data_IF_330333334845
#
_entry.id   IF_330333334845
#
_cell.length_a   1.000
_cell.length_b   1.000
_cell.length_c   1.000
_cell.angle_alpha   90.00
_cell.angle_beta   90.00
_cell.angle_gamma   90.00
#
_symmetry.space_group_name_H-M   'P 1'
#
loop_
_entity.id
_entity.type
_entity.pdbx_description
1 polymer ?
#
# COMPACT_ATOMS: atom_id res chain seq x y z
N UNK A 1 -9.07 -17.30 -0.26
CA UNK A 1 -8.25 -16.11 -0.97
C UNK A 1 -6.93 -15.94 -0.73
N UNK A 2 -6.78 -15.41 0.57
CA UNK A 2 -5.37 -15.39 0.93
C UNK A 2 -4.02 -16.16 0.32
N UNK A 3 -4.67 -17.68 0.53
CA UNK A 3 -3.38 -18.51 -0.12
C UNK A 3 -3.49 -18.94 -1.06
N UNK A 4 -4.56 -18.16 -2.67
CA UNK A 4 -4.77 -18.14 -4.01
C UNK A 4 -4.06 -16.87 -4.39
N UNK A 5 -4.22 -16.17 -3.59
CA UNK A 5 -3.49 -14.55 -4.11
C UNK A 5 -1.78 -14.49 -3.82
N UNK A 6 -1.38 -15.37 -2.56
CA UNK A 6 0.12 -16.04 -2.46
C UNK A 6 0.56 -16.70 -3.29
N UNK A 7 -0.35 -17.87 -3.82
CA UNK A 7 0.28 -18.92 -4.72
C UNK A 7 0.34 -18.17 -6.10
N UNK A 8 -0.40 -17.39 -6.72
CA UNK A 8 -0.60 -16.56 -7.53
C UNK A 8 0.73 -15.68 -7.89
N UNK A 9 1.22 -15.13 -6.34
CA UNK A 9 2.62 -13.97 -6.20
C UNK A 9 3.35 -15.18 -6.60
N UNK A 10 3.31 -16.07 -6.38
CA UNK A 10 4.77 -16.79 -6.06
C UNK A 10 5.00 -17.74 -7.56
N UNK A 11 4.24 -17.96 -8.45
CA UNK A 11 3.59 -18.91 -9.44
C UNK A 11 4.17 -17.09 -10.59
N UNK A 12 3.96 -16.13 -10.37
CA UNK A 12 3.87 -14.72 -10.67
C UNK A 12 5.62 -14.40 -10.81
N UNK A 13 6.09 -14.46 -9.68
CA UNK A 13 7.61 -14.48 -9.70
C UNK A 13 8.45 -15.23 -10.44
N UNK A 14 8.11 -16.35 -10.65
CA UNK A 14 8.70 -17.58 -11.25
C UNK A 14 8.17 -17.53 -12.87
N UNK A 15 7.37 -17.12 -13.27
CA UNK A 15 6.97 -16.44 -14.43
C UNK A 15 7.67 -15.48 -15.44
N UNK A 16 7.90 -14.56 -14.37
CA UNK A 16 8.94 -13.18 -14.70
C UNK A 16 10.26 -13.13 -14.55
N UNK A 17 10.77 -14.32 -13.56
CA UNK A 17 12.47 -14.56 -14.22
C UNK A 17 12.79 -15.24 -15.21
N UNK A 18 11.13 -15.74 -16.02
CA UNK A 18 11.38 -16.54 -17.32
C UNK A 18 11.72 -15.25 -18.81
N UNK A 19 11.22 -14.16 -18.01
CA UNK A 19 10.76 -12.78 -19.11
C UNK A 19 12.11 -12.23 -18.93
N UNK A 20 13.68 -12.73 -18.69
CA UNK A 20 14.97 -11.55 -19.26
C UNK A 20 14.33 -11.16 -20.30
N UNK A 21 14.29 -9.73 -21.32
CA UNK A 21 13.79 -9.99 -22.39
C UNK A 21 15.11 -9.69 -22.97
N UNK A 22 15.14 -10.49 -24.09
CA UNK A 22 16.57 -10.33 -25.27
C UNK A 22 16.83 -8.76 -25.64
N UNK A 23 16.15 -7.74 -25.29
CA UNK A 23 16.64 -6.02 -25.60
C UNK A 23 16.52 -5.98 -24.13
N UNK A 24 17.42 -6.04 -23.12
CA UNK A 24 17.55 -5.42 -21.49
C UNK A 24 19.13 -5.23 -21.87
N UNK A 25 19.50 -3.78 -21.80
CA UNK A 25 20.69 -3.71 -22.11
C UNK A 25 21.52 -3.61 -20.85
N UNK A 26 20.97 -3.52 -19.67
CA UNK A 26 21.56 -2.89 -18.34
C UNK A 26 20.65 -3.94 -17.14
N UNK A 27 21.33 -3.95 -16.21
CA UNK A 27 21.17 -4.75 -14.89
C UNK A 27 19.46 -4.13 -14.74
N UNK A 28 19.55 -2.51 -14.58
CA UNK A 28 18.25 -1.55 -13.90
C UNK A 28 16.97 -2.00 -15.32
N UNK A 29 17.63 -2.32 -16.24
CA UNK A 29 16.57 -2.35 -17.44
C UNK A 29 15.44 -3.48 -17.09
N UNK A 30 16.48 -4.44 -16.94
CA UNK A 30 16.15 -5.95 -16.99
C UNK A 30 15.01 -5.84 -15.41
N UNK A 31 16.08 -5.67 -14.55
CA UNK A 31 14.78 -5.31 -13.12
C UNK A 31 13.76 -4.48 -13.30
N UNK A 32 13.28 -3.15 -13.94
CA UNK A 32 12.07 -2.67 -14.57
C UNK A 32 11.48 -3.39 -15.12
N UNK A 33 11.91 -3.75 -16.66
CA UNK A 33 11.02 -4.84 -17.06
C UNK A 33 10.58 -6.15 -16.34
N UNK A 34 11.20 -6.61 -15.53
CA UNK A 34 10.74 -7.91 -14.75
C UNK A 34 9.44 -7.20 -13.48
N UNK A 35 10.07 -6.68 -12.82
CA UNK A 35 9.28 -5.62 -12.28
C UNK A 35 7.64 -5.14 -12.83
N UNK A 36 7.81 -4.49 -13.86
CA UNK A 36 6.41 -4.38 -14.58
C UNK A 36 5.68 -5.59 -14.94
N UNK A 37 6.17 -6.29 -15.43
CA UNK A 37 5.50 -7.82 -15.42
C UNK A 37 4.66 -8.13 -14.21
N UNK A 38 5.06 -7.98 -13.29
CA UNK A 38 4.79 -8.26 -12.20
C UNK A 38 3.67 -7.65 -11.65
N UNK A 39 4.04 -5.76 -11.70
CA UNK A 39 2.87 -4.97 -11.22
C UNK A 39 2.13 -5.29 -12.05
N UNK A 40 1.88 -5.59 -13.17
CA UNK A 40 0.82 -5.96 -14.17
C UNK A 40 -0.16 -6.68 -13.55
N UNK A 41 0.41 -8.27 -12.86
CA UNK A 41 0.11 -9.13 -12.60
C UNK A 41 -0.57 -8.85 -11.42
N UNK A 42 -0.56 -7.67 -10.46
CA UNK A 42 -0.77 -7.57 -9.08
C UNK A 42 -1.41 -6.88 -9.51
N UNK A 43 -1.80 -5.86 -10.13
CA UNK A 43 -3.10 -5.03 -10.53
C UNK A 43 -4.33 -5.45 -11.22
N UNK A 44 -4.03 -6.61 -12.31
CA UNK A 44 -4.93 -7.51 -12.96
C UNK A 44 -5.43 -7.98 -11.69
N UNK A 45 -4.90 -9.01 -11.05
CA UNK A 45 -5.34 -9.62 -9.51
C UNK A 45 -6.16 -8.72 -8.61
N UNK A 46 -6.28 -7.82 -9.06
CA UNK A 46 -6.71 -6.53 -7.69
C UNK A 46 -7.73 -6.60 -8.62
N UNK A 47 -7.78 -6.11 -10.21
CA UNK A 47 -9.36 -5.93 -10.54
C UNK A 47 -9.82 -6.83 -11.10
N UNK A 48 -9.65 -7.90 -11.16
CA UNK A 48 -10.14 -9.22 -11.14
C UNK A 48 -10.90 -9.23 -10.35
N UNK A 49 -10.39 -9.33 -8.91
CA UNK A 49 -10.59 -9.96 -7.63
C UNK A 49 -11.86 -8.25 -6.82
N UNK A 50 -12.06 -7.64 -7.87
CA UNK A 50 -12.79 -6.29 -7.28
C UNK A 50 -13.82 -6.15 -8.66
N UNK A 51 -13.73 -7.00 -10.00
CA UNK A 51 -15.03 -7.22 -10.63
C UNK A 51 -15.48 -7.96 -9.95
N UNK A 52 -15.16 -9.45 -8.57
CA UNK A 52 -16.11 -10.03 -8.58
C UNK A 52 -17.04 -9.78 -7.06
N UNK A 53 -16.71 -8.90 -6.65
CA UNK A 53 -17.59 -8.13 -5.65
C UNK A 53 -18.74 -7.83 -6.34
N UNK A 54 -19.70 -7.71 -5.63
CA UNK A 54 -21.08 -6.63 -5.79
C UNK A 54 -21.03 -5.32 -6.05
N UNK A 55 -19.92 -4.84 -5.63
CA UNK A 55 -19.75 -3.35 -5.58
C UNK A 55 -19.04 -3.11 -6.54
N UNK A 56 -19.19 -1.79 -7.10
CA UNK A 56 -18.30 -1.22 -8.26
C UNK A 56 -16.78 -1.19 -8.34
N UNK A 57 -15.87 -1.75 -9.48
CA UNK A 57 -15.08 -1.64 -8.98
C UNK A 57 -14.10 -0.74 -8.22
N UNK A 58 -14.57 0.47 -8.57
CA UNK A 58 -14.02 1.99 -8.25
C UNK A 58 -14.66 2.50 -7.09
N UNK A 59 -15.50 1.98 -6.11
CA UNK A 59 -15.90 1.94 -4.82
C UNK A 59 -15.28 0.45 -4.06
N UNK A 60 -15.35 -0.69 -4.72
CA UNK A 60 -14.38 -1.63 -4.30
C UNK A 60 -12.99 -1.59 -3.82
N UNK A 61 -12.08 -1.13 -4.89
CA UNK A 61 -10.92 -0.68 -4.61
C UNK A 61 -11.16 0.72 -3.86
N UNK A 62 -11.88 1.24 -3.39
CA UNK A 62 -11.70 2.69 -2.59
C UNK A 62 -11.00 3.54 -3.30
N UNK A 63 -10.99 3.76 -5.17
CA UNK A 63 -10.69 4.84 -5.97
C UNK A 63 -11.42 6.22 -5.87
N UNK A 64 -12.73 6.01 -4.95
CA UNK A 64 -13.23 7.59 -4.54
C UNK A 64 -12.55 8.81 -4.17
N UNK A 65 -12.95 9.66 -4.66
CA UNK A 65 -12.13 10.86 -3.70
C UNK A 65 -11.55 10.60 -2.26
N UNK A 66 -10.73 10.67 -1.83
CA UNK A 66 -10.69 10.58 -0.15
C UNK A 66 -11.01 12.05 0.58
N UNK A 67 -10.62 11.86 1.68
CA UNK A 67 -11.05 12.69 2.76
C UNK A 67 -9.99 13.55 3.02
N UNK A 68 -8.23 13.48 2.32
CA UNK A 68 -7.69 13.64 2.73
C UNK A 68 -7.28 15.52 1.70
N UNK A 69 -7.02 17.02 2.30
CA UNK A 69 -6.81 17.87 1.75
C UNK A 69 -5.53 18.05 1.23
N UNK A 70 -5.19 18.65 0.15
CA UNK A 70 -3.99 18.25 -0.61
C UNK A 70 -2.35 18.75 0.38
N UNK A 71 -2.59 19.46 1.21
CA UNK A 71 -1.79 19.73 2.05
C UNK A 71 -0.85 19.29 3.56
N UNK A 72 -2.10 17.90 3.74
CA UNK A 72 -2.26 16.87 4.32
C UNK A 72 -1.44 15.52 3.52
N UNK A 73 -2.00 15.39 2.26
CA UNK A 73 -1.66 14.43 1.93
C UNK A 73 0.38 14.53 1.71
N UNK A 74 0.25 15.92 1.03
CA UNK A 74 2.07 16.49 1.09
C UNK A 74 2.78 15.99 2.59
N UNK A 75 2.03 16.89 3.14
CA UNK A 75 2.65 16.06 4.32
C UNK A 75 3.09 14.53 4.72
N UNK A 76 2.16 13.75 4.35
CA UNK A 76 2.26 12.39 4.71
C UNK A 76 2.85 11.77 3.70
N UNK A 77 2.99 12.26 2.35
CA UNK A 77 4.19 12.11 1.07
C UNK A 77 5.75 12.02 1.57
N UNK A 78 6.07 13.16 2.52
CA UNK A 78 7.39 14.05 2.73
C UNK A 78 7.39 12.49 3.71
N UNK A 79 6.06 12.22 4.99
CA UNK A 79 6.43 11.36 6.45
C UNK A 79 6.81 9.70 5.71
N UNK A 80 6.03 9.91 4.45
CA UNK A 80 6.65 8.66 3.66
C UNK A 80 8.10 8.10 3.18
N UNK A 81 8.43 8.94 2.73
CA UNK A 81 10.18 9.18 2.07
C UNK A 81 11.32 9.44 3.61
N UNK A 82 10.55 10.48 4.80
CA UNK A 82 11.57 10.57 5.66
C UNK A 82 11.41 9.17 6.21
N UNK A 83 10.51 8.29 6.26
CA UNK A 83 10.30 6.66 7.54
C UNK A 83 11.58 6.00 6.34
N UNK A 84 11.30 6.29 4.98
CA UNK A 84 11.79 5.16 4.00
C UNK A 84 13.32 5.15 4.75
N UNK A 85 13.60 6.82 4.64
CA UNK A 85 15.23 6.65 4.74
C UNK A 85 15.60 6.47 5.81
N UNK A 86 15.01 6.32 6.90
CA UNK A 86 15.28 6.15 8.14
C UNK A 86 15.59 4.16 8.20
N UNK A 87 14.21 4.02 7.85
CA UNK A 87 14.59 2.26 7.49
C UNK A 87 15.85 2.17 7.02
N UNK A 88 16.62 3.03 5.92
CA UNK A 88 18.06 2.48 5.36
C UNK A 88 18.51 2.59 6.32
N UNK A 89 18.73 3.65 6.99
CA UNK A 89 20.08 3.82 8.08
C UNK A 89 19.51 3.56 9.31
N UNK A 90 18.93 2.37 9.37
CA UNK A 90 18.30 1.14 10.22
C UNK A 90 18.84 0.05 9.61
N UNK A 91 18.66 -0.53 7.95
CA UNK A 91 19.76 -1.50 7.51
C UNK A 91 20.92 -1.50 7.38
N UNK A 92 21.68 0.16 7.56
CA UNK A 92 23.11 0.70 7.43
C UNK A 92 23.57 0.20 8.85
N UNK A 93 22.96 0.12 10.11
CA UNK A 93 23.43 0.37 11.68
C UNK A 93 23.26 -1.03 11.95
N UNK A 94 22.60 -1.95 11.23
CA UNK A 94 22.09 -3.41 11.84
C UNK A 94 23.31 -4.27 10.49
N UNK A 95 24.03 -3.38 9.49
CA UNK A 95 25.25 -3.69 8.69
C UNK A 95 24.43 -5.25 7.75
N UNK A 96 23.24 -4.40 7.34
CA UNK A 96 22.82 -5.57 6.41
C UNK A 96 22.59 -5.13 4.74
N UNK A 97 23.26 -3.72 4.41
CA UNK A 97 22.78 -3.10 3.46
C UNK A 97 24.29 -3.45 2.28
N UNK A 98 24.43 -4.41 2.24
CA UNK A 98 25.06 -5.14 1.52
C UNK A 98 24.90 -6.49 1.19
N UNK A 99 23.56 -6.92 1.04
CA UNK A 99 23.09 -8.33 0.84
C UNK A 99 21.66 -8.36 0.20
N UNK A 100 21.30 -8.75 -0.52
CA UNK A 100 19.78 -9.06 -1.05
C UNK A 100 19.15 -8.33 -1.66
N UNK A 101 17.95 -8.32 -2.11
CA UNK A 101 17.29 -7.43 -3.24
C UNK A 101 17.42 -5.61 -3.41
N UNK A 102 17.42 -5.33 -1.81
CA UNK A 102 17.93 -3.54 -1.52
C UNK A 102 18.98 -3.48 -2.23
N UNK A 103 20.18 -4.24 -1.90
CA UNK A 103 21.28 -3.97 -2.20
C UNK A 103 21.48 -4.42 -3.79
N UNK A 104 21.16 -4.98 -3.96
CA UNK A 104 20.97 -5.49 -5.76
C UNK A 104 19.96 -4.23 -6.84
N UNK A 105 18.90 -3.77 -6.15
CA UNK A 105 18.39 -2.55 -6.58
C UNK A 105 19.44 -1.43 -6.36
N UNK A 106 20.32 -0.78 -5.33
CA UNK A 106 20.64 0.01 -5.19
C UNK A 106 21.87 -0.01 -6.26
N UNK A 107 22.55 -0.93 -6.40
CA UNK A 107 23.88 -0.89 -7.36
C UNK A 107 23.10 -1.08 -8.90
N UNK A 108 22.09 -1.73 -8.88
CA UNK A 108 21.19 -1.53 -10.42
C UNK A 108 20.90 0.08 -10.72
N UNK A 109 20.65 0.96 -9.56
CA UNK A 109 20.16 2.08 -9.87
C UNK A 109 21.25 2.87 -9.61
N UNK A 110 21.90 3.29 -9.11
CA UNK A 110 23.70 4.02 -8.79
C UNK A 110 23.58 4.26 -10.53
N UNK A 111 23.58 5.75 -10.49
CA UNK A 111 23.86 6.29 -11.71
C UNK A 111 23.06 6.00 -12.82
N UNK A 112 22.17 5.37 -13.13
CA UNK A 112 21.11 4.87 -14.42
C UNK A 112 21.10 6.54 -14.80
N UNK A 113 20.80 6.27 -16.20
CA UNK A 113 20.86 7.38 -17.08
C UNK A 113 19.97 6.43 -18.43
N UNK A 114 19.47 7.40 -19.34
CA UNK A 114 18.76 7.65 -20.57
C UNK A 114 17.63 6.36 -20.41
N UNK A 115 17.40 5.67 -21.42
CA UNK A 115 15.92 4.71 -21.79
C UNK A 115 16.35 3.57 -20.18
N UNK A 116 17.36 3.55 -19.18
CA UNK A 116 17.13 2.32 -18.28
C UNK A 116 16.25 3.32 -17.55
N UNK A 117 16.61 4.54 -17.28
CA UNK A 117 16.53 5.69 -16.13
C UNK A 117 14.12 5.76 -16.19
N UNK A 118 14.00 6.34 -17.37
CA UNK A 118 12.72 5.97 -17.91
C UNK A 118 12.19 4.72 -17.27
N UNK A 119 12.64 3.38 -17.94
CA UNK A 119 12.18 2.34 -17.09
C UNK A 119 12.23 1.89 -15.68
N UNK A 120 13.36 2.24 -15.08
CA UNK A 120 13.33 2.39 -13.75
C UNK A 120 12.28 3.17 -12.74
N UNK A 121 11.96 4.46 -13.14
CA UNK A 121 10.75 5.49 -12.82
C UNK A 121 9.60 4.98 -13.11
N UNK A 122 8.97 4.23 -14.19
CA UNK A 122 8.21 3.30 -14.85
C UNK A 122 8.06 2.21 -14.04
N UNK A 123 8.59 1.49 -14.08
CA UNK A 123 8.71 -0.40 -13.93
C UNK A 123 9.31 -0.83 -11.95
N UNK A 124 10.20 0.32 -11.52
CA UNK A 124 10.27 0.26 -9.67
C UNK A 124 9.82 1.86 -9.42
N UNK A 125 9.45 2.19 -9.98
CA UNK A 125 8.74 3.80 -9.07
C UNK A 125 7.49 3.53 -8.78
N UNK A 126 6.92 4.27 -10.49
CA UNK A 126 5.61 4.29 -10.30
C UNK A 126 4.55 2.92 -10.38
N UNK A 127 4.74 1.71 -11.00
CA UNK A 127 4.13 0.92 -11.22
C UNK A 127 4.08 0.60 -9.92
N UNK A 128 4.48 -0.09 -8.63
CA UNK A 128 4.28 -0.53 -7.86
C UNK A 128 3.85 0.08 -6.47
N UNK A 129 3.99 1.18 -6.93
CA UNK A 129 2.94 2.26 -5.66
C UNK A 129 1.70 2.41 -6.17
N UNK A 130 1.09 2.00 -7.34
CA UNK A 130 -0.25 1.46 -7.99
C UNK A 130 -0.56 0.26 -7.69
N UNK A 131 -0.24 -0.88 -8.39
CA UNK A 131 -0.39 -2.02 -7.90
C UNK A 131 -0.71 -2.98 -7.34
N UNK A 132 0.29 -2.37 -6.18
CA UNK A 132 0.47 -2.82 -5.05
C UNK A 132 -0.59 -2.28 -3.71
N UNK A 133 -0.77 -1.42 -4.14
CA UNK A 133 -1.97 -0.10 -3.53
C UNK A 133 -3.37 -0.74 -3.70
N UNK A 134 -3.55 -0.80 -4.89
CA UNK A 134 -4.77 -1.66 -5.25
C UNK A 134 -5.03 -3.00 -4.95
N UNK A 135 -3.85 -3.78 -5.04
CA UNK A 135 -4.01 -4.86 -4.20
C UNK A 135 -4.08 -5.04 -2.74
N UNK A 136 -3.33 -4.68 -1.97
CA UNK A 136 -3.03 -5.23 -0.44
C UNK A 136 -3.93 -3.63 0.00
N UNK A 137 -4.04 -2.56 -0.17
CA UNK A 137 -5.53 -1.75 0.58
C UNK A 137 -6.67 -1.41 -0.47
N UNK A 138 -6.60 -1.93 -1.57
CA UNK A 138 -7.95 -1.38 -2.39
C UNK A 138 -8.72 -3.25 -2.01
N UNK A 139 -8.04 -3.97 -2.09
CA UNK A 139 -8.72 -5.03 -2.38
C UNK A 139 -8.93 -5.94 -1.00
N UNK A 140 -7.21 -6.07 -0.95
CA UNK A 140 -7.17 -6.98 1.04
C UNK A 140 -7.81 -6.39 1.71
N UNK A 141 -7.02 -4.76 2.13
CA UNK A 141 -7.17 -4.53 3.38
C UNK A 141 -8.96 -3.85 4.02
N UNK A 142 -9.05 -3.03 2.58
CA UNK A 142 -10.44 -2.96 2.82
C UNK A 142 -11.81 -4.07 2.50
N UNK A 143 -11.03 -5.43 1.92
CA UNK A 143 -12.19 -6.22 2.10
C UNK A 143 -12.72 -6.73 3.41
N UNK A 144 -10.98 -7.02 4.17
CA UNK A 144 -11.22 -7.52 5.57
C UNK A 144 -12.17 -6.53 6.75
N UNK A 145 -12.01 -5.35 6.75
CA UNK A 145 -12.20 -4.02 7.30
C UNK A 145 -14.00 -4.93 8.15
N UNK A 146 -14.93 -5.00 7.41
CA UNK A 146 -16.13 -5.47 7.22
C UNK A 146 -16.31 -6.71 8.53
N UNK A 147 -15.23 -7.37 8.07
CA UNK A 147 -15.36 -8.99 9.71
C UNK A 147 -14.49 -9.13 10.55
N UNK A 148 -13.24 -8.02 10.04
CA UNK A 148 -12.24 -8.28 11.10
C UNK A 148 -12.24 -6.69 11.91
N UNK A 149 -12.40 -5.54 11.60
CA UNK A 149 -12.10 -4.49 11.65
C UNK A 149 -11.04 -3.98 11.21
N UNK A 150 -10.60 -2.80 11.28
CA UNK A 150 -9.84 -1.97 10.93
C UNK A 150 -8.53 -2.50 11.38
N UNK A 151 -7.75 -2.48 12.28
CA UNK A 151 -6.72 -3.06 13.17
C UNK A 151 -6.13 -4.12 12.49
N UNK A 152 -7.13 -5.03 12.80
CA UNK A 152 -6.79 -6.70 12.16
C UNK A 152 -6.29 -6.70 10.31
N UNK A 153 -7.27 -5.85 10.25
CA UNK A 153 -7.22 -5.91 8.42
C UNK A 153 -5.45 -5.34 7.81
N UNK A 154 -5.82 -3.96 8.56
CA UNK A 154 -4.18 -3.39 8.17
C UNK A 154 -3.60 -4.48 8.25
N UNK A 155 -3.18 -5.20 9.64
CA UNK A 155 -2.05 -5.77 10.13
C UNK A 155 -2.19 -7.26 8.70
N UNK A 156 -2.92 -7.53 8.48
CA UNK A 156 -3.04 -8.70 7.49
C UNK A 156 -2.53 -8.30 6.48
N UNK A 157 -2.92 -7.16 5.65
CA UNK A 157 -2.61 -6.55 4.33
C UNK A 157 -1.07 -6.33 4.44
N UNK A 158 -0.73 -5.53 5.86
CA UNK A 158 0.96 -5.43 6.11
C UNK A 158 1.66 -6.82 5.99
N UNK A 159 1.12 -7.83 6.30
CA UNK A 159 2.13 -9.18 6.36
C UNK A 159 2.38 -9.58 4.82
N UNK A 160 0.99 -9.29 4.49
CA UNK A 160 0.95 -9.67 2.67
C UNK A 160 2.22 -8.53 1.83
N UNK A 161 1.91 -7.70 2.18
CA UNK A 161 2.40 -6.62 1.53
C UNK A 161 4.19 -7.08 1.59
N UNK A 162 4.74 -7.05 2.91
CA UNK A 162 5.84 -7.91 3.48
C UNK A 162 6.67 -8.47 2.55
N UNK A 163 5.83 -10.15 2.59
CA UNK A 163 5.65 -11.59 2.14
C UNK A 163 5.74 -11.55 0.39
N UNK A 164 5.27 -10.66 -0.07
CA UNK A 164 5.45 -10.36 -1.83
C UNK A 164 6.92 -10.04 -2.26
N UNK A 165 7.77 -9.31 -1.00
CA UNK A 165 8.87 -8.82 -1.68
C UNK A 165 9.93 -10.23 -1.22
N UNK A 166 9.55 -11.51 -0.50
CA UNK A 166 10.38 -12.57 -0.65
C UNK A 166 11.93 -12.41 -0.12
N UNK A 167 12.57 -11.75 -0.01
CA UNK A 167 13.93 -10.91 0.56
C UNK A 167 13.66 -10.77 2.34
N UNK A 168 14.23 -11.31 3.58
CA UNK A 168 13.55 -11.07 4.67
C UNK A 168 14.04 -9.75 5.08
N UNK A 169 14.91 -9.07 4.56
CA UNK A 169 15.82 -7.24 4.63
C UNK A 169 14.65 -6.39 3.76
N UNK A 170 14.26 -6.75 3.01
CA UNK A 170 13.35 -6.00 1.67
C UNK A 170 11.57 -6.39 2.40
N UNK A 171 10.86 -7.57 3.22
CA UNK A 171 10.38 -7.94 3.46
C UNK A 171 9.93 -6.93 4.88
N UNK A 172 10.77 -7.23 5.84
CA UNK A 172 10.97 -6.02 7.01
C UNK A 172 10.64 -4.95 7.07
N UNK A 173 11.72 -4.26 5.56
CA UNK A 173 11.31 -3.16 5.50
C UNK A 173 9.99 -2.75 5.09
N UNK A 174 9.68 -3.17 4.07
CA UNK A 174 8.38 -3.37 3.42
C UNK A 174 7.31 -3.40 4.67
N UNK A 175 7.14 -4.50 5.03
CA UNK A 175 6.50 -4.68 6.13
C UNK A 175 5.84 -3.18 7.18
N UNK A 176 6.88 -2.50 7.77
CA UNK A 176 7.29 -1.24 8.21
C UNK A 176 6.64 -0.28 7.30
N UNK A 177 7.00 -0.13 6.34
CA UNK A 177 6.18 1.14 5.37
C UNK A 177 5.22 0.99 4.95
N UNK A 178 4.82 -0.70 4.68
CA UNK A 178 3.19 -1.01 4.61
C UNK A 178 2.18 -0.62 5.77
N UNK A 179 2.42 -0.87 6.97
CA UNK A 179 2.19 -0.52 7.74
C UNK A 179 1.70 1.09 7.97
N UNK A 180 2.18 1.54 7.72
CA UNK A 180 2.25 3.09 7.49
C UNK A 180 1.25 3.63 6.58
N UNK A 181 1.67 2.68 5.17
CA UNK A 181 0.78 2.84 4.28
C UNK A 181 -0.54 2.58 4.59
N UNK A 182 -0.95 1.60 5.13
CA UNK A 182 -2.39 0.96 5.70
C UNK A 182 -3.05 1.92 6.45
N UNK A 183 -2.34 2.37 7.58
CA UNK A 183 -2.81 3.26 8.17
C UNK A 183 -3.52 4.54 7.76
N UNK A 184 -2.32 5.07 6.81
CA UNK A 184 -2.97 6.17 5.65
C UNK A 184 -4.16 5.67 5.22
N UNK A 185 -4.37 4.75 4.11
CA UNK A 185 -5.21 4.49 3.68
C UNK A 185 -6.36 4.47 4.09
N UNK A 186 -5.89 3.67 5.20
CA UNK A 186 -7.63 3.71 6.27
C UNK A 186 -7.96 5.29 6.51
N UNK A 187 -7.15 6.33 6.97
CA UNK A 187 -7.97 7.59 7.52
C UNK A 187 -8.16 8.14 6.55
N UNK A 188 -7.16 8.18 5.29
CA UNK A 188 -7.66 8.85 4.14
C UNK A 188 -9.14 8.23 3.38
N UNK A 189 -9.50 7.35 4.01
CA UNK A 189 -10.97 6.76 3.15
C UNK A 189 -10.92 6.18 1.95
N UNK A 190 -9.58 5.88 1.44
CA UNK A 190 -9.54 5.34 0.02
C UNK A 190 -8.12 5.09 -0.20
N UNK A 191 -7.74 4.36 -1.33
CA UNK A 191 -6.18 4.28 -1.80
C UNK A 191 -5.52 5.25 -2.19
N UNK A 192 -6.25 6.40 -2.85
CA UNK A 192 -5.18 6.69 -3.53
C UNK A 192 -4.40 7.46 -2.96
N UNK A 193 -4.52 8.31 -1.51
CA UNK A 193 -3.30 8.69 -0.99
C UNK A 193 -2.16 7.71 -0.67
N UNK A 194 -2.39 6.55 -0.37
CA UNK A 194 -1.33 5.14 -0.10
C UNK A 194 -0.69 5.35 -1.72
N UNK A 195 -1.36 5.15 -2.34
CA UNK A 195 -0.66 5.09 -4.07
C UNK A 195 0.01 6.28 -4.02
N UNK A 196 -0.48 7.71 -4.05
CA UNK A 196 -0.09 8.44 -3.90
C UNK A 196 1.76 8.73 -3.12
N UNK A 197 1.75 8.21 -1.83
CA UNK A 197 2.70 8.34 -0.81
C UNK A 197 4.27 7.05 -1.70
N UNK A 198 3.14 5.95 -2.01
CA UNK A 198 4.12 5.15 -1.99
C UNK A 198 4.65 5.21 -3.44
N UNK A 199 3.89 5.79 -4.60
CA UNK A 199 4.65 6.16 -5.98
C UNK A 199 5.48 7.33 -5.82
N UNK A 200 5.20 8.60 -5.20
CA UNK A 200 6.71 9.24 -4.53
C UNK A 200 7.60 8.53 -3.91
N UNK A 201 7.77 7.74 -2.78
CA UNK A 201 8.81 6.87 -2.39
C UNK A 201 9.65 6.14 -3.59
N UNK A 202 8.96 5.83 -4.00
CA UNK A 202 9.77 4.84 -5.16
C UNK A 202 10.49 5.69 -5.91
N UNK A 203 9.66 6.71 -6.48
CA UNK A 203 10.32 7.60 -7.40
C UNK A 203 11.44 8.41 -7.08
N UNK A 204 11.30 8.81 -6.01
CA UNK A 204 12.35 9.58 -5.55
C UNK A 204 13.80 8.84 -4.77
N UNK A 205 13.64 7.34 -4.83
CA UNK A 205 14.03 6.54 -4.34
C UNK A 205 15.31 6.27 -5.71
N UNK A 206 14.58 6.14 -6.53
CA UNK A 206 15.04 5.80 -7.93
C UNK A 206 15.71 7.07 -8.46
N UNK A 207 15.64 8.07 -8.15
CA UNK A 207 16.23 9.29 -8.54
C UNK A 207 16.90 10.18 -7.92
N UNK A 208 16.91 9.53 -6.38
CA UNK A 208 18.49 9.48 -5.59
C UNK A 208 19.29 8.80 -5.98
N UNK A 209 18.66 7.57 -6.14
CA UNK A 209 19.95 6.64 -6.73
C UNK A 209 20.45 6.88 -8.36
N UNK A 210 19.98 7.61 -8.48
CA UNK A 210 20.51 8.02 -10.12
C UNK A 210 21.38 9.37 -9.82
N UNK A 211 20.91 9.66 -9.19
CA UNK A 211 21.76 11.33 -9.65
C UNK A 211 22.58 11.83 -7.94
N UNK A 212 22.47 11.12 -6.64
CA UNK A 212 23.10 11.33 -5.88
C UNK A 212 24.04 10.69 -5.09
N UNK A 213 25.13 10.52 -5.07
CA UNK A 213 26.28 9.75 -4.55
C UNK A 213 25.80 8.98 -3.23
N UNK A 214 25.40 10.39 -2.29
CA UNK A 214 24.85 9.68 -0.92
C UNK A 214 24.43 11.03 -0.82
N UNK A 215 23.57 10.76 0.43
CA UNK A 215 23.00 11.95 1.65
C UNK A 215 23.65 11.69 2.35
N UNK A 216 25.17 12.40 3.34
CA UNK A 216 25.63 12.09 4.29
C UNK A 216 25.27 12.67 5.52
N UNK A 217 23.78 12.05 5.56
CA UNK A 217 23.03 12.08 7.09
C UNK A 217 23.30 11.32 7.83
N UNK A 218 24.00 11.64 9.31
CA UNK A 218 24.31 10.46 10.21
C UNK A 218 22.69 9.58 10.41
N UNK A 219 23.25 8.36 10.01
CA UNK A 219 21.59 7.15 10.92
C UNK A 219 21.10 7.73 11.95
N UNK A 220 22.19 7.72 12.67
CA UNK A 220 21.09 8.18 13.88
C UNK A 220 20.05 9.58 13.83
N UNK A 221 20.73 10.52 13.21
CA UNK A 221 19.78 11.30 12.94
C UNK A 221 18.79 11.34 11.90
N UNK A 222 19.06 10.43 11.01
CA UNK A 222 17.72 10.29 9.98
C UNK A 222 16.62 9.19 10.77
N UNK A 223 17.61 8.11 11.74
CA UNK A 223 16.37 7.73 12.51
C UNK A 223 15.70 8.10 13.32
N UNK A 224 15.62 10.00 14.25
CA UNK A 224 15.43 9.97 15.05
C UNK A 224 14.75 11.13 14.34
N UNK A 225 14.99 11.68 13.47
CA UNK A 225 14.32 12.75 12.44
C UNK A 225 13.23 12.73 11.67
N UNK A 226 13.44 11.60 10.80
CA UNK A 226 13.34 11.01 9.72
C UNK A 226 11.56 10.14 10.10
N UNK A 227 12.28 9.11 11.21
CA UNK A 227 10.71 8.56 11.99
C UNK A 227 10.26 9.46 12.96
N UNK A 228 10.66 10.53 13.57
CA UNK A 228 9.85 10.89 14.36
C UNK A 228 9.04 12.06 13.72
N UNK A 229 9.64 12.67 12.45
CA UNK A 229 8.33 13.38 11.78
C UNK A 229 7.35 12.22 10.88
N UNK A 230 7.88 11.32 10.44
CA UNK A 230 6.85 10.47 9.97
C UNK A 230 5.78 10.18 11.22
N UNK A 231 6.08 9.60 11.78
CA UNK A 231 4.72 9.72 13.06
C UNK A 231 4.48 10.95 13.45
N UNK A 232 5.11 11.93 13.52
CA UNK A 232 4.23 13.10 14.21
C UNK A 232 3.28 13.63 12.64
N UNK A 233 3.73 13.06 11.62
CA UNK A 233 2.73 13.51 10.47
C UNK A 233 1.89 12.65 10.56
N UNK A 234 1.48 11.67 10.49
CA UNK A 234 0.73 10.38 10.82
C UNK A 234 -0.44 11.17 11.90
N UNK A 235 0.12 11.16 13.21
CA UNK A 235 -0.52 11.34 14.56
C UNK A 235 -1.26 12.73 14.34
N UNK A 236 -0.66 13.87 13.79
CA UNK A 236 -1.24 15.20 13.18
C UNK A 236 -2.71 14.98 12.63
N UNK A 237 -2.20 14.18 11.32
CA UNK A 237 -3.65 13.88 9.87
C UNK A 237 -4.44 12.75 10.61
N UNK A 238 -3.93 12.02 11.77
CA UNK A 238 -5.24 11.41 12.80
C UNK A 238 -6.02 12.50 13.51
N UNK A 239 -5.36 13.14 13.66
CA UNK A 239 -5.91 13.99 14.67
C UNK A 239 -7.32 15.02 14.17
N UNK A 240 -6.53 15.34 12.68
CA UNK A 240 -7.45 16.75 11.82
C UNK A 240 -8.87 15.68 11.22
N UNK A 241 -8.27 14.41 10.69
CA UNK A 241 -9.21 13.69 9.88
C UNK A 241 -10.76 13.03 10.96
N UNK A 242 -9.75 12.55 12.20
CA UNK A 242 -10.56 11.67 12.98
C UNK A 242 -10.32 10.24 12.80
N UNK A 243 -11.56 9.50 12.93
CA UNK A 243 -11.67 7.73 12.37
C UNK A 243 -12.46 7.73 11.60
N UNK A 244 -11.84 7.25 10.52
CA UNK A 244 -13.30 6.76 9.55
C UNK A 244 -14.78 6.61 9.85
N UNK A 245 -15.52 6.76 9.23
CA UNK A 245 -16.75 6.17 9.32
C UNK A 245 -17.02 4.64 9.16
N UNK A 246 -17.73 3.75 9.73
CA UNK A 246 -17.81 2.41 9.10
C UNK A 246 -17.75 2.46 8.10
N UNK A 247 -17.71 1.63 7.13
CA UNK A 247 -18.02 1.33 5.66
C UNK A 247 -19.38 0.68 5.61
N UNK A 248 -19.89 0.91 4.74
CA UNK A 248 -21.68 0.56 4.96
C UNK A 248 -21.60 -0.64 4.45
N UNK A 249 -22.28 -1.43 5.00
CA UNK A 249 -22.42 -3.02 5.24
C UNK A 249 -21.91 -3.54 6.64
N UNK A 250 -21.19 -2.88 7.26
CA UNK A 250 -21.55 -3.12 9.03
C UNK A 250 -22.39 -3.36 9.75
N UNK A 251 -23.86 -2.89 9.22
CA UNK A 251 -24.56 -2.49 10.05
C UNK A 251 -26.16 -3.78 9.88
N UNK A 252 -25.46 -4.82 9.37
CA UNK A 252 -26.65 -5.89 9.00
C UNK A 252 -26.16 -7.22 10.13
N UNK A 253 -26.01 -7.16 11.31
CA UNK A 253 -26.36 -7.85 12.75
C UNK A 253 -26.84 -7.19 13.98
N UNK A 254 -27.19 -6.04 13.43
CA UNK A 254 -28.22 -5.79 14.84
C UNK A 254 -29.75 -6.32 14.99
N UNK A 255 -30.21 -6.85 15.57
CA UNK A 255 -31.51 -7.45 16.18
C UNK A 255 -32.75 -6.74 15.32
N UNK A 256 -33.09 -7.30 14.80
CA UNK A 256 -34.51 -6.30 14.63
C UNK A 256 -35.54 -6.61 16.35
N UNK A 257 -35.31 -5.72 16.79
CA UNK A 257 -36.44 -5.20 18.11
C UNK A 257 -37.58 -5.97 18.11
N UNK A 258 -38.15 -6.67 18.91
CA UNK A 258 -39.78 -6.91 18.82
C UNK A 258 -40.70 -5.92 17.95
N UNK A 259 -41.36 -6.25 16.77
CA UNK A 259 -42.47 -5.70 16.61
C UNK A 259 -43.28 -5.37 17.69
N UNK A 260 -43.43 -3.96 18.19
CA UNK A 260 -44.37 -3.45 18.76
C UNK A 260 -45.67 -3.86 17.68
N UNK A 261 -46.60 -4.87 18.70
CA UNK A 261 -47.48 -4.78 17.83
C UNK A 261 -49.25 -3.71 18.56
N UNK A 262 -49.01 -3.13 18.31
CA UNK A 262 -49.99 -1.73 17.93
C UNK A 262 -51.28 -2.19 19.00
N UNK A 263 -52.22 -1.30 19.81
CA UNK A 263 -52.98 -2.13 20.45
C UNK A 263 -54.12 -2.72 19.31
N UNK A 264 -54.86 -3.50 19.34
CA UNK A 264 -56.44 -3.54 18.93
C UNK A 264 -57.38 -3.00 19.34
N UNK A 265 -57.71 -1.66 18.55
CA UNK A 265 -58.88 -0.78 18.86
C UNK A 265 -60.12 -1.61 18.56
N UNK A 266 -60.74 -2.17 20.15
CA UNK A 266 -61.89 -2.72 20.01
C UNK A 266 -63.11 -1.91 20.32
N UNK A 267 -63.65 -0.81 19.02
CA UNK A 267 -64.91 -0.57 19.59
C UNK A 267 -65.80 0.01 18.39
N UNK A 268 -66.24 -0.97 17.85
CA UNK A 268 -67.65 -0.61 17.20
C UNK A 268 -68.59 -1.85 17.23
N UNK A 269 -68.99 -1.92 17.89
CA UNK A 269 -70.38 -2.40 18.56
C UNK A 269 -71.22 -1.11 18.68
N UNK A 270 -72.41 -1.00 17.75
CA UNK A 270 -73.35 -0.11 18.20
C UNK A 270 -74.60 -0.11 17.46
N UNK A 271 -75.00 -0.66 17.28
CA UNK A 271 -76.79 -0.72 16.99
C UNK A 271 -77.74 0.19 15.38
N UNK A 272 -77.84 -0.97 15.53
CA UNK A 272 -79.69 -0.77 14.27
C UNK A 272 -79.44 -1.42 13.07
#
# INVERSE_FOLDING_TARGET
MALLIAALAASAGAATCGLAPEAATSPAEEMAIQGLGFELFLGLTALAGAALSAAPVSERLGLGKGRLPAGLLALLVLGTVALSHALDAVIELAQLGGRGTLAELEAALTGVRGRAFWLALLGLGLAPGVAEELLCRGLVQRGLVPSLGAPAAVLLATLLFGALHLDPVHAAFAAVLGLYLGILSHLAGGVRAAIACHAANNLCAVMLSAFVASLAIPPAASIGLGGGFALAALAWVWRRVGSPPPLEGSRKGGSAGPTQLGPTDGSRIGRL
#
